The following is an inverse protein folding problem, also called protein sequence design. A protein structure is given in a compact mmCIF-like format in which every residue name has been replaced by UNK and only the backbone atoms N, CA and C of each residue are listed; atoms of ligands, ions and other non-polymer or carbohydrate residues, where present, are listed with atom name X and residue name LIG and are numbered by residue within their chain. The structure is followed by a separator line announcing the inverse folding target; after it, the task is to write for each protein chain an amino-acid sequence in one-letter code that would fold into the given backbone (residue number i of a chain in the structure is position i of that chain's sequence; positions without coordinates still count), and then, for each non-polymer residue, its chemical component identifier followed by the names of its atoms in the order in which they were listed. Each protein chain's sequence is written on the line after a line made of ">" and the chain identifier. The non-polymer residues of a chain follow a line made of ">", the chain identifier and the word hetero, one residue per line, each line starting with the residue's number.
data_IF_785255498614
#
_entry.id   IF_785255498614
#
_cell.length_a   1.000
_cell.length_b   1.000
_cell.length_c   1.000
_cell.angle_alpha   90.00
_cell.angle_beta   90.00
_cell.angle_gamma   90.00
#
_symmetry.space_group_name_H-M   'P 1'
#
loop_
_entity.id
_entity.type
_entity.pdbx_description
1 polymer ?
#
# COMPACT_ATOMS: atom_id res chain seq x y z
N UNK A 1 29.94 3.99 -34.54
CA UNK A 1 28.58 3.70 -34.83
C UNK A 1 27.81 3.66 -33.36
N UNK A 2 27.10 4.68 -32.72
CA UNK A 2 26.88 4.20 -31.24
C UNK A 2 25.15 3.71 -31.54
N UNK A 3 25.31 2.16 -30.80
CA UNK A 3 23.70 1.65 -30.56
C UNK A 3 23.07 2.43 -29.06
N UNK A 4 22.57 3.03 -29.01
CA UNK A 4 21.68 4.00 -27.96
C UNK A 4 20.63 2.68 -27.67
N UNK A 5 20.46 2.18 -27.05
CA UNK A 5 19.63 1.08 -26.37
C UNK A 5 18.97 2.08 -25.59
N UNK A 6 17.60 2.14 -26.41
CA UNK A 6 16.51 2.61 -25.10
C UNK A 6 16.30 1.81 -23.90
N UNK A 7 15.99 2.02 -22.79
CA UNK A 7 15.26 1.36 -21.78
C UNK A 7 14.23 0.78 -22.54
N UNK A 8 13.93 -0.51 -22.44
CA UNK A 8 12.55 -1.06 -22.42
C UNK A 8 11.22 -0.62 -21.07
N UNK A 9 10.31 -0.06 -22.35
CA UNK A 9 9.18 -0.18 -20.92
C UNK A 9 8.58 -1.00 -21.10
N UNK A 10 7.70 -1.74 -19.93
CA UNK A 10 6.40 -2.46 -19.68
C UNK A 10 7.08 -3.63 -19.65
N UNK A 11 7.11 -4.28 -18.38
CA UNK A 11 6.83 -5.86 -18.33
C UNK A 11 6.07 -5.51 -16.69
N UNK A 12 5.05 -5.29 -16.54
CA UNK A 12 4.19 -5.06 -15.57
C UNK A 12 2.71 -4.26 -15.91
N UNK A 13 2.55 -3.68 -16.73
CA UNK A 13 1.01 -2.96 -17.50
C UNK A 13 1.26 -4.20 -18.44
N UNK A 14 2.08 -4.69 -19.32
CA UNK A 14 1.16 -5.73 -19.90
C UNK A 14 0.67 -7.15 -19.50
N UNK A 15 0.98 -7.47 -18.47
CA UNK A 15 0.31 -8.70 -17.49
C UNK A 15 -1.11 -8.34 -17.32
N UNK A 16 -1.23 -7.75 -16.42
CA UNK A 16 -2.49 -7.07 -15.92
C UNK A 16 -3.86 -6.61 -17.14
N UNK A 17 -3.02 -5.95 -18.15
CA UNK A 17 -4.07 -5.70 -19.42
C UNK A 17 -4.35 -6.91 -19.71
N UNK A 18 -3.73 -7.67 -20.25
CA UNK A 18 -3.97 -9.24 -20.88
C UNK A 18 -5.30 -9.81 -20.13
N UNK A 19 -4.83 -9.88 -18.22
CA UNK A 19 -6.03 -10.88 -17.28
C UNK A 19 -7.36 -9.69 -18.08
N UNK A 20 -7.39 -8.54 -18.04
CA UNK A 20 -8.66 -7.81 -17.95
C UNK A 20 -9.37 -7.89 -19.23
N UNK A 21 -8.45 -8.54 -20.39
CA UNK A 21 -8.99 -8.86 -21.58
C UNK A 21 -9.47 -10.08 -22.06
N UNK A 22 -8.82 -10.88 -21.14
CA UNK A 22 -9.44 -12.25 -21.12
C UNK A 22 -11.22 -12.60 -20.43
N UNK A 23 -11.34 -11.41 -19.52
CA UNK A 23 -12.62 -10.94 -19.15
C UNK A 23 -13.89 -10.67 -19.74
N UNK A 24 -13.29 -9.77 -20.34
CA UNK A 24 -14.20 -9.19 -21.34
C UNK A 24 -14.17 -9.96 -22.20
N UNK A 25 -13.15 -10.65 -22.82
CA UNK A 25 -13.74 -11.80 -24.03
C UNK A 25 -14.75 -12.59 -23.60
N UNK A 26 -14.37 -13.62 -22.34
CA UNK A 26 -15.35 -13.98 -21.54
C UNK A 26 -16.56 -13.63 -21.65
N UNK A 27 -17.20 -12.22 -21.10
CA UNK A 27 -18.31 -11.40 -21.16
C UNK A 27 -19.06 -11.82 -22.43
N UNK A 28 -18.10 -11.15 -23.49
CA UNK A 28 -18.71 -11.37 -24.82
C UNK A 28 -19.48 -12.93 -25.34
N UNK A 29 -18.24 -13.83 -24.90
CA UNK A 29 -18.54 -15.19 -24.90
C UNK A 29 -20.14 -15.64 -24.27
N UNK A 30 -20.06 -14.45 -23.13
CA UNK A 30 -21.12 -14.96 -21.96
C UNK A 30 -22.73 -14.18 -22.80
N UNK A 31 -22.33 -13.17 -23.20
CA UNK A 31 -23.46 -12.62 -23.91
C UNK A 31 -23.89 -13.45 -25.38
N UNK A 32 -22.96 -13.89 -25.98
CA UNK A 32 -23.44 -14.58 -27.18
C UNK A 32 -23.89 -15.81 -27.25
N UNK A 33 -23.44 -16.20 -26.05
CA UNK A 33 -24.61 -17.10 -25.31
C UNK A 33 -26.09 -17.10 -25.07
N UNK A 34 -26.22 -16.18 -23.91
CA UNK A 34 -26.93 -15.92 -23.10
C UNK A 34 -28.00 -14.99 -23.17
N UNK A 35 -27.65 -14.02 -24.15
CA UNK A 35 -28.20 -12.48 -24.21
C UNK A 35 -27.55 -11.37 -23.13
N UNK A 36 -28.48 -10.74 -23.05
CA UNK A 36 -28.44 -10.03 -21.85
C UNK A 36 -28.75 -10.63 -20.43
N UNK A 37 -27.91 -10.40 -19.51
CA UNK A 37 -28.42 -10.90 -18.27
C UNK A 37 -29.57 -9.87 -16.78
N UNK A 38 -30.56 -9.53 -16.97
CA UNK A 38 -30.81 -8.82 -16.08
C UNK A 38 -31.97 -9.46 -14.81
N UNK A 39 -30.99 -10.46 -13.98
CA UNK A 39 -31.77 -11.11 -13.31
C UNK A 39 -31.94 -10.65 -11.86
N UNK A 40 -32.91 -10.52 -11.33
CA UNK A 40 -32.78 -9.88 -9.73
C UNK A 40 -31.44 -10.02 -8.95
N UNK A 41 -31.05 -9.28 -8.17
CA UNK A 41 -29.83 -9.74 -7.34
C UNK A 41 -29.84 -10.74 -6.63
N UNK A 42 -30.93 -10.40 -5.82
CA UNK A 42 -31.08 -11.73 -4.31
C UNK A 42 -29.83 -12.07 -3.69
N UNK A 43 -29.63 -10.56 -3.20
CA UNK A 43 -28.84 -10.28 -2.00
C UNK A 43 -29.50 -9.97 -0.72
N UNK A 44 -28.59 -9.54 0.04
CA UNK A 44 -28.96 -9.20 2.02
C UNK A 44 -29.71 -10.52 2.49
N UNK A 45 -30.13 -10.04 3.25
CA UNK A 45 -31.24 -11.13 3.93
C UNK A 45 -30.04 -11.73 5.29
N UNK A 46 -30.66 -12.68 6.46
CA UNK A 46 -30.04 -12.43 7.49
C UNK A 46 -28.83 -13.36 7.49
N UNK A 47 -29.25 -14.69 6.35
CA UNK A 47 -28.37 -15.86 6.32
C UNK A 47 -26.74 -14.97 5.70
N UNK A 48 -26.99 -14.09 4.81
CA UNK A 48 -25.83 -13.24 4.46
C UNK A 48 -25.36 -13.01 5.33
N UNK A 49 -25.91 -11.79 6.57
CA UNK A 49 -25.09 -11.04 7.34
C UNK A 49 -24.46 -11.99 8.20
N UNK A 50 -25.13 -13.41 8.83
CA UNK A 50 -24.52 -14.10 9.24
C UNK A 50 -23.37 -14.52 8.82
N UNK A 51 -23.36 -14.74 7.43
CA UNK A 51 -22.37 -15.47 6.50
C UNK A 51 -20.89 -14.50 6.69
N UNK A 52 -21.10 -12.95 6.15
CA UNK A 52 -20.30 -12.17 6.53
C UNK A 52 -19.31 -12.09 7.65
N UNK A 53 -19.91 -12.02 8.59
CA UNK A 53 -19.25 -11.82 10.12
C UNK A 53 -18.29 -13.31 10.43
N UNK A 54 -18.88 -14.36 9.46
CA UNK A 54 -18.05 -15.90 9.53
C UNK A 54 -17.30 -15.53 8.75
N UNK A 55 -17.30 -15.31 7.43
CA UNK A 55 -15.73 -15.05 6.35
C UNK A 55 -14.68 -14.06 7.12
N UNK A 56 -15.61 -13.05 7.27
CA UNK A 56 -14.07 -11.64 8.20
C UNK A 56 -13.41 -11.93 9.18
N UNK A 57 -14.13 -13.28 10.18
CA UNK A 57 -13.73 -13.51 11.22
C UNK A 57 -12.64 -14.57 11.04
N UNK A 58 -12.86 -15.61 10.19
CA UNK A 58 -11.82 -16.25 9.51
C UNK A 58 -10.41 -15.72 8.65
N UNK A 59 -11.09 -14.63 7.79
CA UNK A 59 -9.98 -13.88 7.22
C UNK A 59 -8.68 -13.11 7.95
N UNK A 60 -9.73 -12.33 8.72
CA UNK A 60 -8.89 -11.87 10.04
C UNK A 60 -8.07 -13.21 11.13
N UNK A 61 -8.42 -13.84 11.63
CA UNK A 61 -8.20 -15.42 12.07
C UNK A 61 -6.34 -15.53 11.22
N UNK A 62 -6.85 -15.85 9.70
CA UNK A 62 -6.12 -16.35 9.10
C UNK A 62 -4.87 -15.21 8.72
N UNK A 63 -5.24 -13.91 8.74
CA UNK A 63 -4.21 -13.02 8.61
C UNK A 63 -3.27 -13.15 10.02
N UNK A 64 -4.12 -12.43 10.76
CA UNK A 64 -3.36 -12.77 12.32
C UNK A 64 -2.55 -13.62 12.39
N UNK A 65 -2.73 -15.03 11.52
CA UNK A 65 -1.59 -16.18 12.46
C UNK A 65 -0.82 -16.54 11.24
N UNK A 66 -0.63 -15.75 10.18
CA UNK A 66 0.49 -15.70 8.97
C UNK A 66 -0.13 -16.61 7.67
N UNK A 67 -1.43 -17.09 7.61
CA UNK A 67 -2.01 -18.28 6.84
C UNK A 67 -3.33 -17.64 6.24
N UNK A 68 -3.21 -16.47 5.90
CA UNK A 68 -3.75 -16.08 4.89
C UNK A 68 -3.69 -16.15 3.47
N UNK A 69 -4.98 -16.28 2.65
CA UNK A 69 -4.77 -17.01 1.19
C UNK A 69 -5.69 -16.25 0.82
N UNK A 70 -5.60 -16.46 -0.22
CA UNK A 70 -6.44 -15.52 -1.59
C UNK A 70 -8.09 -16.95 -1.51
N UNK A 71 -7.84 -17.73 -1.20
CA UNK A 71 -9.41 -18.07 -0.50
C UNK A 71 -10.12 -17.24 0.61
N UNK A 72 -9.19 -17.18 1.59
CA UNK A 72 -9.86 -16.01 2.66
C UNK A 72 -10.53 -14.85 2.09
N UNK A 73 -9.51 -14.24 1.63
CA UNK A 73 -9.90 -12.68 0.82
C UNK A 73 -11.18 -12.88 -0.05
N UNK A 74 -11.20 -13.61 -1.13
CA UNK A 74 -12.03 -13.84 -1.77
C UNK A 74 -13.78 -14.56 -1.25
N UNK A 75 -13.23 -14.99 0.14
CA UNK A 75 -14.77 -15.64 0.46
C UNK A 75 -15.14 -14.57 1.26
N UNK A 76 -14.48 -13.56 1.38
CA UNK A 76 -15.06 -12.72 2.43
C UNK A 76 -15.68 -11.40 1.39
N UNK A 77 -15.20 -10.68 0.54
CA UNK A 77 -15.71 -10.15 -0.79
C UNK A 77 -16.62 -10.57 -1.29
N UNK A 78 -17.23 -11.99 -1.78
CA UNK A 78 -18.11 -12.38 -1.92
C UNK A 78 -19.48 -12.65 -0.59
N UNK A 79 -19.02 -12.68 0.42
CA UNK A 79 -20.28 -12.69 1.08
C UNK A 79 -20.44 -11.52 1.64
N UNK A 80 -19.69 -10.11 1.43
CA UNK A 80 -19.77 -8.89 1.71
C UNK A 80 -20.77 -8.31 0.56
N UNK A 81 -20.19 -8.92 -1.09
CA UNK A 81 -21.40 -8.27 -2.25
C UNK A 81 -22.72 -9.05 -1.79
N UNK A 82 -22.49 -10.60 -1.26
CA UNK A 82 -24.26 -10.87 -0.88
C UNK A 82 -25.45 -10.62 -0.27
N UNK A 83 -24.39 -9.73 0.84
CA UNK A 83 -25.19 -9.20 2.22
C UNK A 83 -25.61 -7.54 1.60
N UNK A 84 -25.19 -6.94 0.62
CA UNK A 84 -25.16 -5.76 0.28
C UNK A 84 -26.37 -5.61 -0.26
N UNK A 85 -27.44 -4.75 0.09
CA UNK A 85 -28.99 -4.19 -0.75
C UNK A 85 -29.00 -2.81 -0.88
N UNK A 86 -27.98 -2.06 -1.05
CA UNK A 86 -27.47 -0.85 -1.93
C UNK A 86 -27.09 -1.08 -3.21
N UNK A 87 -27.46 -0.31 -4.28
CA UNK A 87 -27.36 -1.16 -5.51
C UNK A 87 -25.64 -0.48 -5.83
N UNK A 88 -25.50 0.56 -5.50
CA UNK A 88 -24.08 1.75 -5.39
C UNK A 88 -22.82 1.09 -4.77
N UNK A 89 -23.31 -0.01 -3.48
CA UNK A 89 -22.19 -0.48 -2.65
C UNK A 89 -22.23 -1.71 -3.23
N UNK A 90 -23.50 -2.64 -3.33
CA UNK A 90 -23.41 -3.96 -4.33
C UNK A 90 -22.27 -4.01 -5.40
N UNK A 91 -22.50 -2.97 -6.28
CA UNK A 91 -21.20 -2.40 -7.74
C UNK A 91 -20.13 -2.49 -6.94
N UNK A 92 -19.56 -1.68 -5.82
CA UNK A 92 -17.95 -1.47 -5.40
C UNK A 92 -18.05 -3.11 -4.83
N UNK A 93 -18.62 -3.58 -3.96
CA UNK A 93 -17.93 -4.66 -3.58
C UNK A 93 -17.70 -5.84 -5.08
N UNK A 94 -18.93 -6.05 -5.94
CA UNK A 94 -18.33 -6.75 -6.67
C UNK A 94 -17.21 -6.45 -7.81
N UNK A 95 -17.04 -4.86 -7.71
CA UNK A 95 -15.73 -4.57 -8.27
C UNK A 95 -14.56 -4.94 -7.34
N UNK A 96 -14.22 -4.98 -6.48
CA UNK A 96 -13.52 -5.94 -5.14
C UNK A 96 -13.00 -7.45 -5.58
N UNK A 97 -14.33 -8.01 -5.93
CA UNK A 97 -14.56 -9.33 -6.25
C UNK A 97 -13.49 -9.64 -7.41
N UNK A 98 -13.92 -9.12 -8.58
CA UNK A 98 -13.52 -9.06 -9.62
C UNK A 98 -11.46 -8.74 -9.87
N UNK A 99 -11.35 -8.05 -8.89
CA UNK A 99 -10.49 -7.44 -8.54
C UNK A 99 -9.39 -8.75 -7.95
N UNK A 100 -10.00 -8.82 -6.76
CA UNK A 100 -9.16 -10.19 -5.84
C UNK A 100 -8.95 -11.51 -7.00
N UNK A 101 -10.23 -11.67 -7.51
CA UNK A 101 -10.02 -12.75 -8.49
C UNK A 101 -8.98 -12.51 -9.79
N UNK A 102 -8.96 -11.70 -10.43
CA UNK A 102 -7.63 -11.00 -11.13
C UNK A 102 -6.45 -11.13 -10.71
N UNK A 103 -5.99 -10.79 -9.46
CA UNK A 103 -5.09 -10.69 -8.77
C UNK A 103 -4.68 -11.90 -8.18
N UNK A 104 -5.19 -12.79 -8.11
CA UNK A 104 -5.41 -14.46 -7.78
C UNK A 104 -4.30 -14.96 -9.31
N UNK A 105 -5.04 -15.09 -10.40
CA UNK A 105 -4.98 -15.31 -11.83
C UNK A 105 -3.45 -14.64 -12.00
N UNK A 106 -3.31 -13.42 -11.65
CA UNK A 106 -1.79 -12.71 -11.85
C UNK A 106 -1.07 -13.77 -10.86
N UNK A 107 -1.34 -14.03 -9.75
CA UNK A 107 -0.27 -14.91 -8.79
C UNK A 107 -0.58 -16.50 -9.29
N UNK A 108 -1.18 -17.36 -10.25
CA UNK A 108 -1.03 -17.96 -10.68
C UNK A 108 -0.28 -17.97 -12.43
N UNK A 109 -0.30 -17.34 -13.06
CA UNK A 109 0.83 -17.00 -14.01
C UNK A 109 2.13 -16.58 -13.65
N UNK A 110 2.41 -16.35 -12.73
CA UNK A 110 3.90 -16.23 -12.53
C UNK A 110 4.00 -17.23 -11.87
N UNK A 111 3.50 -18.75 -11.19
CA UNK A 111 3.95 -19.26 -10.89
C UNK A 111 4.03 -20.52 -11.95
N UNK A 112 3.26 -20.32 -12.90
CA UNK A 112 3.61 -20.87 -14.52
C UNK A 112 4.11 -20.65 -15.13
N UNK A 113 4.46 -19.52 -14.98
CA UNK A 113 6.00 -18.82 -16.20
C UNK A 113 6.95 -19.96 -16.02
N UNK A 114 7.86 -20.81 -17.10
CA UNK A 114 9.18 -21.58 -16.94
C UNK A 114 10.09 -20.64 -15.82
N UNK A 115 10.94 -21.14 -15.22
CA UNK A 115 11.97 -20.60 -14.09
C UNK A 115 13.32 -20.33 -15.25
N UNK A 116 13.18 -20.38 -16.85
CA UNK A 116 13.79 -20.74 -17.49
C UNK A 116 14.83 -19.09 -17.94
N UNK A 117 13.84 -18.23 -17.39
CA UNK A 117 14.89 -17.08 -17.72
C UNK A 117 15.13 -16.04 -15.84
N UNK A 118 15.04 -16.89 -14.99
CA UNK A 118 15.98 -16.64 -14.09
C UNK A 118 17.52 -16.40 -14.03
N UNK A 119 18.17 -15.83 -14.43
CA UNK A 119 19.87 -15.86 -14.25
C UNK A 119 19.70 -16.44 -12.06
N UNK A 120 21.10 -17.19 -12.45
CA UNK A 120 20.85 -17.52 -10.78
C UNK A 120 21.24 -16.46 -9.64
N UNK A 121 20.41 -16.34 -8.89
CA UNK A 121 20.55 -15.17 -7.89
C UNK A 121 21.88 -14.18 -7.62
N UNK A 122 21.50 -13.19 -8.91
CA UNK A 122 22.32 -12.45 -9.10
C UNK A 122 21.54 -11.42 -8.12
N UNK A 123 22.43 -10.89 -7.30
CA UNK A 123 22.35 -9.32 -6.47
C UNK A 123 21.63 -8.95 -7.27
N UNK A 124 20.16 -7.87 -6.34
CA UNK A 124 19.35 -6.94 -7.54
C UNK A 124 20.06 -6.14 -8.03
N UNK A 125 20.25 -5.87 -9.56
CA UNK A 125 21.22 -4.94 -10.30
C UNK A 125 20.67 -3.39 -9.60
N UNK A 126 21.62 -2.42 -10.05
CA UNK A 126 21.26 -1.33 -9.66
C UNK A 126 19.99 -0.92 -9.91
N UNK A 127 19.27 -1.21 -10.98
CA UNK A 127 17.77 -1.63 -11.98
C UNK A 127 16.67 -2.21 -11.25
N UNK A 128 17.21 -2.90 -10.63
CA UNK A 128 15.74 -3.90 -9.95
C UNK A 128 15.55 -3.36 -8.50
N UNK A 129 16.67 -2.32 -7.88
CA UNK A 129 16.78 -1.99 -6.86
C UNK A 129 16.06 -0.54 -6.07
N UNK A 130 16.43 0.17 -7.79
CA UNK A 130 15.87 1.63 -8.29
C UNK A 130 14.32 1.59 -7.89
N UNK A 131 14.19 0.60 -8.89
CA UNK A 131 12.66 0.37 -9.39
C UNK A 131 11.49 -0.33 -8.19
N UNK A 132 12.49 -0.70 -7.44
CA UNK A 132 11.52 -1.36 -5.95
C UNK A 132 11.61 -0.02 -5.18
N UNK A 133 13.05 0.65 -5.06
CA UNK A 133 12.83 1.97 -4.46
C UNK A 133 11.93 2.83 -5.25
N UNK A 134 11.64 3.43 -6.09
CA UNK A 134 9.95 4.15 -6.70
C UNK A 134 9.07 3.90 -6.22
N UNK A 135 8.77 2.38 -6.37
CA UNK A 135 7.41 1.91 -5.79
C UNK A 135 7.29 2.14 -4.48
N UNK A 136 8.10 2.00 -3.77
CA UNK A 136 7.95 2.36 -2.46
C UNK A 136 7.85 3.75 -1.91
N UNK A 137 8.56 4.80 -2.60
CA UNK A 137 8.24 5.94 -3.08
C UNK A 137 7.38 6.58 -2.93
N UNK A 138 6.60 5.88 -4.21
CA UNK A 138 4.75 6.23 -4.70
C UNK A 138 3.81 5.80 -3.82
N UNK A 139 4.42 4.57 -3.29
CA UNK A 139 3.38 4.62 -1.86
C UNK A 139 3.76 5.27 -0.61
N UNK A 140 4.89 5.87 -0.46
CA UNK A 140 4.71 6.63 0.56
C UNK A 140 3.75 8.16 0.47
N UNK A 141 4.45 8.50 -0.67
CA UNK A 141 4.26 9.92 -1.27
C UNK A 141 2.06 9.66 -1.33
N UNK A 142 1.80 9.31 -2.07
CA UNK A 142 0.39 8.49 -1.57
C UNK A 142 -0.17 8.56 -0.88
N UNK A 143 0.35 7.79 0.44
CA UNK A 143 -0.09 7.97 2.19
C UNK A 143 0.32 9.12 2.86
N UNK A 144 1.42 9.87 2.01
CA UNK A 144 1.40 11.18 2.50
C UNK A 144 0.77 12.86 1.83
N UNK A 145 0.00 12.22 0.62
CA UNK A 145 -0.75 13.42 0.01
C UNK A 145 -2.25 13.53 1.01
N UNK A 146 -2.55 15.08 0.91
CA UNK A 146 -3.43 15.57 2.14
C UNK A 146 -5.01 14.96 1.42
N UNK A 147 -5.25 14.33 0.09
CA UNK A 147 -6.78 13.90 -0.44
C UNK A 147 -6.24 12.31 0.44
N UNK A 148 -5.41 12.35 0.64
CA UNK A 148 -5.37 10.61 1.09
C UNK A 148 -5.12 10.49 2.49
N UNK A 149 -4.52 11.35 3.09
CA UNK A 149 -4.71 12.11 4.52
C UNK A 149 -5.34 13.23 5.26
N UNK A 150 -6.71 12.94 5.46
CA UNK A 150 -7.36 13.87 6.32
C UNK A 150 -7.16 14.21 8.08
N UNK A 151 -6.04 13.65 7.97
CA UNK A 151 -5.13 14.39 9.07
C UNK A 151 -4.81 15.61 9.13
N UNK A 152 -3.88 15.40 7.77
CA UNK A 152 -3.11 16.83 7.47
C UNK A 152 -4.79 17.89 7.57
N UNK A 153 -5.78 17.76 7.26
CA UNK A 153 -7.16 18.28 7.32
C UNK A 153 -8.16 18.38 8.48
N UNK A 154 -7.79 18.22 9.38
CA UNK A 154 -8.43 18.38 10.42
C UNK A 154 -7.66 19.35 11.41
N UNK A 155 -8.08 20.58 11.42
CA UNK A 155 -8.39 21.95 12.61
C UNK A 155 -8.76 21.55 13.64
N UNK A 156 -9.81 20.58 13.96
CA UNK A 156 -11.09 20.56 15.07
C UNK A 156 -11.06 18.83 15.74
N UNK A 157 -9.56 18.32 15.41
CA UNK A 157 -9.35 16.63 15.68
C UNK A 157 -9.80 17.24 17.10
N UNK A 158 -10.50 16.48 18.09
CA UNK A 158 -10.49 16.12 19.71
C UNK A 158 -8.81 15.96 20.26
N UNK A 159 -8.55 16.58 21.46
CA UNK A 159 -7.26 16.49 22.07
C UNK A 159 -7.23 15.54 22.59
N UNK A 160 -8.79 14.64 23.22
CA UNK A 160 -8.59 13.46 23.97
C UNK A 160 -8.80 12.37 23.48
N UNK A 161 -8.74 12.02 22.00
CA UNK A 161 -8.83 11.06 21.34
C UNK A 161 -7.41 10.28 20.77
N UNK A 162 -7.27 9.00 21.18
CA UNK A 162 -5.90 8.77 20.48
C UNK A 162 -6.17 8.06 18.74
N UNK A 163 -5.23 9.11 18.36
CA UNK A 163 -5.01 8.60 16.73
C UNK A 163 -5.18 7.56 16.85
N UNK A 164 -5.83 7.44 15.03
CA UNK A 164 -5.99 5.88 14.59
C UNK A 164 -4.47 5.59 14.31
N UNK A 165 -4.31 4.16 14.58
CA UNK A 165 -3.19 3.75 13.71
C UNK A 165 -2.94 3.82 12.48
N UNK A 166 -2.16 4.62 11.76
CA UNK A 166 -1.80 5.41 10.50
C UNK A 166 -1.69 3.89 10.03
N UNK A 167 -1.95 3.59 8.93
CA UNK A 167 -1.55 2.72 8.03
C UNK A 167 0.08 3.62 7.30
N UNK A 168 0.07 4.92 7.27
CA UNK A 168 1.14 5.67 7.30
C UNK A 168 2.45 4.87 7.86
N UNK A 169 2.71 4.87 9.04
CA UNK A 169 3.90 4.27 10.00
C UNK A 169 4.61 3.15 8.81
N UNK A 170 3.92 2.16 8.67
CA UNK A 170 3.89 0.98 7.91
C UNK A 170 4.89 1.20 6.43
N UNK A 171 3.79 1.69 5.81
CA UNK A 171 4.77 2.09 4.38
C UNK A 171 5.94 3.34 4.21
N UNK A 172 6.04 4.26 5.44
CA UNK A 172 7.23 5.05 5.55
C UNK A 172 8.52 4.64 6.31
N UNK A 173 8.19 3.62 7.07
CA UNK A 173 9.31 2.37 7.92
C UNK A 173 9.48 1.57 6.56
N UNK A 174 8.93 1.04 5.77
CA UNK A 174 9.08 0.08 4.68
C UNK A 174 9.99 0.88 4.28
N UNK A 175 9.81 2.05 2.93
CA UNK A 175 10.58 2.94 2.37
C UNK A 175 12.20 3.31 3.12
N UNK A 176 12.15 3.72 3.99
CA UNK A 176 13.16 4.06 5.00
C UNK A 176 14.48 3.01 5.18
N UNK A 177 13.54 1.79 5.45
CA UNK A 177 14.54 0.45 5.53
C UNK A 177 14.95 0.11 4.30
N UNK A 178 14.26 0.25 3.34
CA UNK A 178 14.62 -0.53 1.83
C UNK A 178 16.13 0.62 1.48
N UNK A 179 15.42 1.78 1.65
CA UNK A 179 16.67 2.88 1.29
C UNK A 179 17.72 3.14 2.14
N UNK A 180 18.08 2.33 3.44
CA UNK A 180 19.18 1.94 4.48
C UNK A 180 19.68 0.78 3.83
N UNK A 181 19.19 0.03 3.61
CA UNK A 181 19.51 -1.89 3.37
C UNK A 181 20.44 -1.55 2.15
N UNK A 182 20.08 -0.75 1.24
CA UNK A 182 20.44 -0.14 -0.30
C UNK A 182 21.41 0.75 -0.82
N UNK A 183 21.65 1.64 0.48
CA UNK A 183 22.59 2.75 0.13
C UNK A 183 23.90 2.95 -0.54
N UNK A 184 24.54 1.57 -0.58
CA UNK A 184 25.80 1.62 -1.27
C UNK A 184 25.23 1.13 -2.54
N UNK A 185 24.48 1.28 -2.85
CA UNK A 185 23.96 1.10 -4.36
C UNK A 185 22.94 2.35 -4.66
N UNK A 186 21.81 2.45 -4.17
CA UNK A 186 21.47 4.04 -4.35
C UNK A 186 21.58 5.42 -3.79
N UNK A 187 22.74 5.41 -2.96
CA UNK A 187 23.34 6.49 -2.57
C UNK A 187 23.42 7.85 -3.17
N UNK A 188 24.18 7.62 -4.64
CA UNK A 188 24.30 8.41 -5.40
C UNK A 188 23.40 9.09 -6.17
N UNK A 189 22.25 8.22 -6.52
CA UNK A 189 20.80 8.11 -6.95
C UNK A 189 20.31 9.99 -7.01
N UNK A 190 20.41 10.67 -7.91
CA UNK A 190 19.42 11.60 -7.47
C UNK A 190 18.36 11.98 -7.26
N UNK A 191 17.50 10.74 -7.26
CA UNK A 191 16.28 10.90 -6.97
C UNK A 191 15.49 10.29 -5.93
N UNK A 192 16.43 9.73 -4.72
CA UNK A 192 17.02 9.71 -3.43
C UNK A 192 17.69 10.36 -2.70
N UNK A 193 18.01 11.51 -3.29
CA UNK A 193 18.84 12.45 -2.40
C UNK A 193 17.99 12.74 -1.27
N UNK A 194 17.12 13.30 -1.41
CA UNK A 194 16.14 13.70 -0.52
C UNK A 194 15.60 13.20 0.98
N UNK A 195 15.57 11.86 0.81
CA UNK A 195 15.30 10.69 1.85
C UNK A 195 16.26 10.05 2.26
N UNK A 196 17.83 10.00 1.29
CA UNK A 196 19.18 9.77 2.04
C UNK A 196 19.29 11.12 3.06
N UNK A 197 19.46 12.35 3.18
CA UNK A 197 19.10 13.62 3.68
C UNK A 197 18.44 13.24 5.03
N UNK A 198 17.25 13.04 4.52
CA UNK A 198 16.45 13.13 5.96
C UNK A 198 16.64 11.69 7.34
N UNK A 199 17.27 10.58 6.72
CA UNK A 199 17.88 9.22 7.06
C UNK A 199 19.07 9.98 8.07
N UNK A 200 20.29 10.51 7.09
CA UNK A 200 21.13 11.30 7.61
C UNK A 200 20.95 12.02 8.66
N UNK A 201 19.81 13.00 8.94
CA UNK A 201 19.47 14.13 9.84
C UNK A 201 19.14 13.44 10.99
N UNK A 202 17.93 12.09 10.74
CA UNK A 202 17.50 11.18 12.21
C UNK A 202 18.74 11.09 12.63
N UNK A 203 19.70 9.93 12.19
CA UNK A 203 20.75 9.50 12.70
C UNK A 203 21.47 10.50 13.43
N UNK A 204 21.46 11.30 13.43
CA UNK A 204 22.40 12.52 13.39
C UNK A 204 21.63 13.64 14.98
N UNK A 205 20.23 13.38 14.69
CA UNK A 205 19.61 13.72 16.19
C UNK A 205 19.29 12.33 16.97
N UNK A 206 20.02 10.91 16.40
CA UNK A 206 19.30 10.07 17.60
C UNK A 206 18.47 8.87 17.43
N UNK A 207 17.59 9.40 16.44
CA UNK A 207 16.62 8.34 16.26
C UNK A 207 16.67 7.59 15.38
N UNK A 208 15.46 6.58 14.91
CA UNK A 208 15.12 5.18 14.54
C UNK A 208 14.60 5.75 13.78
N UNK A 209 14.45 4.85 12.26
CA UNK A 209 13.84 4.89 11.61
C UNK A 209 12.07 4.51 12.21
N UNK A 210 11.99 3.68 12.77
CA UNK A 210 10.75 3.47 13.70
C UNK A 210 10.08 5.10 14.16
N UNK A 211 10.75 5.96 14.47
CA UNK A 211 10.53 7.25 14.72
C UNK A 211 10.61 8.33 13.39
N UNK A 212 10.63 7.93 12.23
CA UNK A 212 10.36 8.43 11.07
C UNK A 212 8.90 9.92 10.79
N UNK A 213 8.63 9.87 11.81
CA UNK A 213 6.48 9.99 11.53
C UNK A 213 7.36 11.68 12.30
N UNK A 214 8.00 11.89 12.97
CA UNK A 214 8.51 13.32 13.57
C UNK A 214 9.51 14.37 12.85
N UNK A 215 10.23 13.83 11.61
CA UNK A 215 11.47 14.26 11.34
C UNK A 215 10.79 14.88 9.54
N UNK A 216 9.73 14.30 8.83
CA UNK A 216 9.60 14.63 7.82
C UNK A 216 8.57 15.90 7.99
N UNK A 217 8.07 16.58 8.74
CA UNK A 217 7.68 17.43 8.72
C UNK A 217 6.20 18.13 9.62
N UNK A 218 5.89 17.61 10.19
CA UNK A 218 5.06 17.79 11.75
C UNK A 218 5.00 19.29 11.43
N UNK A 219 3.81 20.33 11.31
CA UNK A 219 4.12 21.68 11.71
C UNK A 219 3.65 21.78 13.58
N UNK A 220 3.51 20.76 14.32
CA UNK A 220 3.41 20.57 16.14
C UNK A 220 4.90 20.69 16.31
N UNK A 221 5.72 19.70 15.50
CA UNK A 221 7.25 19.72 16.09
C UNK A 221 7.78 21.11 15.59
N UNK A 222 7.47 22.01 14.62
CA UNK A 222 8.09 22.89 14.27
C UNK A 222 7.53 24.23 15.20
N UNK A 223 6.56 24.05 15.71
CA UNK A 223 6.08 24.93 16.59
C UNK A 223 6.81 24.83 18.13
N UNK A 224 6.54 23.38 18.42
CA UNK A 224 7.39 23.23 19.23
C UNK A 224 9.39 23.08 19.59
N UNK A 225 9.89 23.28 18.73
CA UNK A 225 11.30 23.61 18.15
C UNK A 225 11.34 25.60 18.09
N UNK A 226 10.21 26.31 17.87
CA UNK A 226 9.94 27.37 17.47
C UNK A 226 9.70 28.52 18.91
N UNK A 227 9.40 27.61 19.76
CA UNK A 227 8.98 28.12 21.33
C UNK A 227 10.26 28.30 21.69
N UNK A 228 9.96 29.84 22.35
CA UNK A 228 11.81 30.16 23.13
C UNK A 228 12.01 29.79 24.53
N UNK A 229 13.23 28.96 24.10
CA UNK A 229 13.45 28.26 25.43
C UNK A 229 13.55 28.99 26.79
N UNK A 230 12.66 29.37 27.31
CA UNK A 230 12.98 29.64 28.42
C UNK A 230 14.03 29.26 29.42
N UNK A 231 15.03 29.51 29.05
CA UNK A 231 16.45 29.91 30.26
C UNK A 231 16.30 30.67 31.54
N UNK A 232 15.25 29.63 32.31
CA UNK A 232 14.97 29.98 33.70
C UNK A 232 16.45 30.04 34.48
N UNK A 233 16.87 31.25 34.68
CA UNK A 233 17.49 31.83 36.00
C UNK A 233 18.04 30.58 36.95
N UNK A 234 19.11 30.28 37.06
CA UNK A 234 20.21 29.68 38.08
C UNK A 234 20.36 30.76 39.31
N UNK A 235 19.11 30.48 39.92
CA UNK A 235 18.72 31.53 41.61
C UNK A 235 20.24 31.12 42.77
N UNK A 236 21.02 31.25 42.82
CA UNK A 236 22.38 30.96 43.45
C UNK A 236 21.59 31.72 45.16
N UNK A 237 21.46 30.25 45.66
CA UNK A 237 20.96 31.05 47.17
C UNK A 237 22.71 31.02 48.17
N UNK A 238 23.11 31.70 48.73
CA UNK A 238 23.99 31.98 49.38
C UNK A 238 23.42 32.58 50.79
N UNK A 239 23.39 31.85 51.96
CA UNK A 239 23.59 32.06 53.40
C UNK A 239 22.26 31.94 53.69
#
# INVERSE_FOLDING_TARGET
>A
MNHNTEPDPDMTGDADSSIGAEVLAERARQDARWGVQDHADGTGGKAAHDQVRVMRAQCDDAARNGRLTFRHILSEEVAEAFAETDPTKLRTELVQVAAIAQAWIAKLDRQTRPRTDLPHHTTPNHTDIADRARVLLSLYRSAVTADNNPDLAYPDWPADQPYPPSREIETETDFYTYLAEHRATLGSDPEFRGAYMALDSMAAEGLDITDARTYTGDPETERERSAPVDRGQSRTRSR
#
